data_IF_214406766102
#
_entry.id   IF_214406766102
#
_cell.length_a   1.000
_cell.length_b   1.000
_cell.length_c   1.000
_cell.angle_alpha   90.00
_cell.angle_beta   90.00
_cell.angle_gamma   90.00
#
_symmetry.space_group_name_H-M   'P 1'
#
loop_
_entity.id
_entity.type
_entity.pdbx_description
1 polymer ?
#
# COMPACT_ATOMS: atom_id res chain seq x y z
N UNK A 1 17.53 18.57 -6.44
CA UNK A 1 17.56 18.43 -4.85
C UNK A 1 16.47 17.40 -4.30
N UNK A 2 16.53 17.04 -3.16
CA UNK A 2 15.73 16.35 -1.82
C UNK A 2 15.70 17.29 -0.89
N UNK A 3 14.61 17.59 -0.66
CA UNK A 3 13.65 18.28 0.70
C UNK A 3 13.28 17.49 1.48
N UNK A 4 13.35 17.49 3.32
CA UNK A 4 12.52 16.82 3.50
C UNK A 4 11.50 17.84 4.53
N UNK A 5 10.46 17.57 4.54
CA UNK A 5 9.22 18.39 4.93
C UNK A 5 9.47 17.58 6.64
N UNK A 6 9.23 18.78 7.39
CA UNK A 6 8.63 18.47 9.18
C UNK A 6 7.53 18.01 9.19
N UNK A 7 7.25 16.89 9.81
CA UNK A 7 5.98 16.87 10.26
C UNK A 7 5.26 16.95 12.30
N UNK A 8 4.46 18.10 11.69
CA UNK A 8 3.88 18.50 13.35
C UNK A 8 3.74 17.36 14.49
N UNK A 9 3.79 17.10 14.73
CA UNK A 9 3.31 15.71 15.60
C UNK A 9 4.18 14.31 15.22
N UNK A 10 5.46 14.06 14.97
CA UNK A 10 6.38 13.19 14.71
C UNK A 10 7.33 13.78 14.79
N UNK A 11 8.82 13.19 15.16
CA UNK A 11 10.21 13.39 14.27
C UNK A 11 10.62 12.96 13.11
N UNK A 12 9.42 12.43 12.54
CA UNK A 12 9.79 11.68 10.93
C UNK A 12 9.43 13.08 10.10
N UNK A 13 10.35 12.88 8.68
CA UNK A 13 10.17 13.82 7.29
C UNK A 13 9.58 13.11 6.38
N UNK A 14 8.54 14.11 5.61
CA UNK A 14 8.39 13.68 3.98
C UNK A 14 9.36 13.78 3.59
N UNK A 15 10.05 13.24 2.42
CA UNK A 15 10.77 13.52 1.61
C UNK A 15 10.32 13.84 -0.12
N UNK A 16 10.51 14.85 -0.70
CA UNK A 16 9.70 15.22 -1.95
C UNK A 16 11.25 16.13 -2.90
N UNK A 17 10.88 15.88 -4.24
CA UNK A 17 11.83 16.11 -5.57
C UNK A 17 11.72 17.91 -4.94
N UNK A 18 12.87 18.77 -5.77
CA UNK A 18 12.88 20.01 -5.80
C UNK A 18 11.70 20.36 -6.81
N UNK A 19 11.57 19.85 -7.64
CA UNK A 19 10.30 20.73 -8.34
C UNK A 19 8.80 20.89 -7.64
N UNK A 20 8.39 19.98 -7.01
CA UNK A 20 7.53 19.95 -5.52
C UNK A 20 7.91 20.29 -4.69
N UNK A 21 9.16 20.80 -4.11
CA UNK A 21 8.85 21.62 -2.93
C UNK A 21 8.69 23.01 -3.80
N UNK A 22 9.57 23.49 -4.74
CA UNK A 22 8.98 24.63 -5.01
C UNK A 22 7.66 24.96 -5.85
N UNK A 23 6.84 24.32 -6.43
CA UNK A 23 5.60 24.24 -6.49
C UNK A 23 5.16 24.24 -5.29
N UNK A 24 5.15 23.57 -3.97
CA UNK A 24 4.45 23.75 -2.30
C UNK A 24 4.46 25.21 -1.95
N UNK A 25 5.88 25.65 -2.35
CA UNK A 25 6.02 26.88 -2.04
C UNK A 25 5.79 28.48 -2.43
N UNK A 26 6.02 28.29 -3.67
CA UNK A 26 5.12 28.96 -4.65
C UNK A 26 3.64 29.10 -4.79
N UNK A 27 2.81 27.96 -4.64
CA UNK A 27 1.45 28.23 -4.39
C UNK A 27 1.02 28.70 -3.42
N UNK A 28 -0.15 30.00 -4.08
CA UNK A 28 -0.46 30.99 -3.23
C UNK A 28 -1.63 30.35 -2.04
N UNK A 29 -2.46 29.46 -2.74
CA UNK A 29 -3.20 28.49 -1.60
C UNK A 29 -2.83 27.80 -0.48
N UNK A 30 -1.76 26.73 -0.86
CA UNK A 30 -0.49 26.30 0.04
C UNK A 30 -0.32 27.01 1.15
N UNK A 31 0.14 28.31 0.82
CA UNK A 31 0.74 29.18 1.62
C UNK A 31 0.04 30.09 2.76
N UNK A 32 -1.08 29.78 2.00
CA UNK A 32 -2.68 30.63 2.81
C UNK A 32 -2.81 29.92 4.13
N UNK A 33 -3.22 28.50 3.71
CA UNK A 33 -3.60 27.46 4.52
C UNK A 33 -2.28 27.45 5.38
N UNK A 34 -1.29 27.34 5.54
CA UNK A 34 -0.29 27.08 5.78
C UNK A 34 0.40 25.50 5.90
N UNK A 35 0.10 25.29 4.60
CA UNK A 35 0.30 23.71 4.19
C UNK A 35 1.69 23.20 5.03
N UNK A 36 2.79 23.49 4.68
CA UNK A 36 4.12 22.89 4.86
C UNK A 36 4.15 22.65 6.67
N UNK A 37 3.47 24.02 7.43
CA UNK A 37 3.94 24.58 9.07
C UNK A 37 2.51 23.40 9.41
N UNK A 38 1.39 23.07 8.72
CA UNK A 38 0.37 22.08 9.39
C UNK A 38 0.59 20.84 8.78
N UNK A 39 1.50 20.03 8.25
CA UNK A 39 1.98 19.23 7.37
C UNK A 39 1.60 18.03 8.73
N UNK A 40 1.19 16.94 8.99
CA UNK A 40 0.95 15.70 9.88
C UNK A 40 1.77 14.38 9.28
N UNK A 41 1.92 13.81 10.21
CA UNK A 41 1.61 12.26 10.00
C UNK A 41 0.81 11.62 10.47
N UNK A 42 -0.14 10.85 9.34
CA UNK A 42 -1.71 10.16 9.75
C UNK A 42 -1.37 9.19 10.41
N UNK A 43 -2.62 8.14 11.50
CA UNK A 43 -2.40 7.09 11.57
C UNK A 43 -1.89 5.60 10.55
N UNK A 44 -2.41 6.16 9.25
CA UNK A 44 -1.45 5.02 8.33
C UNK A 44 -0.75 5.38 8.01
N UNK A 45 0.24 6.66 8.49
CA UNK A 45 1.85 6.71 8.35
C UNK A 45 1.92 8.05 7.06
N UNK A 46 0.98 7.95 6.58
CA UNK A 46 0.96 9.11 5.46
C UNK A 46 1.20 10.56 5.58
N UNK A 47 2.24 11.48 5.12
CA UNK A 47 2.29 12.88 5.86
C UNK A 47 1.05 13.34 4.65
N UNK A 48 0.06 14.39 5.48
CA UNK A 48 -1.09 14.84 5.31
C UNK A 48 -1.11 16.12 5.94
N UNK A 49 -2.30 17.27 5.19
CA UNK A 49 -2.54 18.40 6.23
C UNK A 49 -3.70 18.16 5.95
N UNK A 50 -4.94 18.81 7.18
CA UNK A 50 -5.91 18.69 7.74
C UNK A 50 -6.36 20.22 8.21
N UNK A 51 -7.81 21.01 7.99
CA UNK A 51 -8.07 21.82 7.95
C UNK A 51 -9.65 22.25 8.59
N UNK A 52 -10.32 22.52 9.50
CA UNK A 52 -11.78 22.32 9.70
C UNK A 52 -12.32 23.94 9.42
N UNK A 53 -12.92 24.62 8.70
CA UNK A 53 -13.71 25.37 8.29
C UNK A 53 -15.17 25.73 8.50
N UNK A 54 -15.01 27.00 9.29
CA UNK A 54 -16.77 27.07 9.68
C UNK A 54 -17.03 28.22 8.53
N UNK A 55 -18.15 27.16 8.30
CA UNK A 55 -19.18 27.87 7.25
C UNK A 55 -20.08 29.25 7.85
N UNK A 56 -20.95 29.67 7.21
CA UNK A 56 -21.46 30.49 7.55
C UNK A 56 -22.72 30.22 7.97
N UNK A 57 -23.05 28.97 7.73
CA UNK A 57 -24.22 28.07 8.02
C UNK A 57 -24.33 27.59 9.57
N UNK A 58 -22.97 27.80 10.14
CA UNK A 58 -22.92 27.52 11.08
C UNK A 58 -22.13 25.41 11.17
N UNK A 59 -22.30 24.89 9.91
CA UNK A 59 -21.73 23.83 9.63
C UNK A 59 -19.79 24.16 9.86
N UNK A 60 -19.60 22.95 9.70
CA UNK A 60 -17.90 22.39 9.14
C UNK A 60 -17.49 22.64 8.11
N UNK A 61 -16.28 22.19 7.88
CA UNK A 61 -16.14 21.75 6.18
C UNK A 61 -14.77 21.12 6.74
N UNK A 62 -14.49 19.82 6.65
CA UNK A 62 -13.40 19.48 7.04
C UNK A 62 -12.48 19.33 5.68
N UNK A 63 -11.11 20.24 5.15
CA UNK A 63 -10.36 19.88 4.44
C UNK A 63 -9.16 19.07 5.06
N UNK A 64 -8.67 17.94 3.79
CA UNK A 64 -7.96 16.88 3.67
C UNK A 64 -6.82 16.93 2.43
N UNK A 65 -5.80 17.38 2.78
CA UNK A 65 -5.16 17.11 1.49
C UNK A 65 -3.51 16.02 1.84
N UNK A 66 -3.73 15.26 1.05
CA UNK A 66 -2.49 14.07 1.56
C UNK A 66 -1.22 14.38 0.28
N UNK A 67 -0.02 14.39 0.85
CA UNK A 67 1.21 15.03 0.25
C UNK A 67 1.09 14.24 -1.20
N UNK A 68 1.41 12.67 -1.02
CA UNK A 68 1.56 11.77 -1.54
C UNK A 68 0.47 12.23 -3.21
N UNK A 69 -0.52 11.86 -2.64
CA UNK A 69 -1.81 12.40 -3.83
C UNK A 69 -1.33 13.87 -4.08
N UNK A 70 -1.06 14.95 -4.04
CA UNK A 70 -0.89 16.52 -4.08
C UNK A 70 0.40 16.22 -5.42
N UNK A 71 1.10 15.57 -5.10
CA UNK A 71 2.13 15.21 -5.59
C UNK A 71 1.95 14.60 -7.02
N UNK A 72 1.29 13.58 -7.24
CA UNK A 72 1.12 12.66 -8.09
C UNK A 72 -0.02 13.35 -9.08
N UNK A 73 -0.97 14.43 -8.17
CA UNK A 73 -2.20 14.93 -9.33
C UNK A 73 -1.14 16.21 -9.97
N UNK A 74 -0.56 16.62 -9.83
CA UNK A 74 0.74 17.67 -10.21
C UNK A 74 1.80 16.92 -10.95
N UNK A 75 2.07 16.36 -10.92
CA UNK A 75 3.43 16.39 -11.78
C UNK A 75 3.38 14.22 -12.06
N UNK A 76 2.38 13.78 -11.87
CA UNK A 76 2.37 12.13 -12.38
C UNK A 76 1.86 12.00 -13.57
N UNK A 77 1.45 12.06 -14.76
CA UNK A 77 1.02 11.57 -15.56
C UNK A 77 0.13 10.65 -15.47
N UNK A 78 -1.96 11.16 -15.23
CA UNK A 78 -2.73 9.98 -15.36
C UNK A 78 -3.51 9.58 -16.24
N UNK A 79 -3.30 8.20 -16.76
CA UNK A 79 -4.07 7.61 -17.67
C UNK A 79 -5.33 7.09 -17.85
N UNK A 80 -5.42 7.76 -19.02
CA UNK A 80 -6.92 7.77 -19.50
C UNK A 80 -7.54 6.56 -19.17
N UNK A 81 -8.85 6.23 -18.58
CA UNK A 81 -9.40 5.09 -18.18
C UNK A 81 -10.70 5.48 -17.78
N UNK A 82 -11.41 4.51 -17.75
CA UNK A 82 -12.65 4.53 -16.99
C UNK A 82 -12.80 4.27 -15.65
N UNK A 83 -11.65 3.59 -15.54
CA UNK A 83 -11.59 2.52 -13.95
C UNK A 83 -10.97 3.77 -12.86
N UNK A 84 -11.45 4.22 -11.64
CA UNK A 84 -10.98 5.25 -10.87
C UNK A 84 -9.51 4.55 -10.16
N UNK A 85 -9.00 5.57 -10.39
CA UNK A 85 -7.29 5.45 -9.87
C UNK A 85 -6.93 6.07 -8.84
N UNK A 86 -5.87 5.54 -8.03
CA UNK A 86 -5.34 5.82 -6.55
C UNK A 86 -3.71 5.35 -6.67
N UNK A 87 -3.61 6.62 -5.89
CA UNK A 87 -1.50 6.88 -6.13
C UNK A 87 -1.46 6.05 -5.33
N UNK A 88 0.07 5.19 -5.48
CA UNK A 88 0.97 4.64 -4.82
C UNK A 88 2.40 4.79 -4.58
N UNK A 89 2.88 4.75 -3.92
CA UNK A 89 4.32 4.66 -3.54
C UNK A 89 5.00 3.58 -3.91
N UNK A 90 5.78 3.71 -4.91
CA UNK A 90 6.58 2.19 -5.51
C UNK A 90 7.50 1.35 -4.21
N UNK A 91 8.05 2.02 -3.76
CA UNK A 91 9.09 1.41 -2.64
C UNK A 91 8.04 1.43 -1.51
N UNK A 92 7.12 1.74 -1.14
CA UNK A 92 6.14 1.97 -0.12
C UNK A 92 6.49 1.87 1.23
N UNK A 93 7.48 3.18 1.59
CA UNK A 93 7.33 4.41 2.04
C UNK A 93 6.84 5.58 2.15
N UNK A 94 6.07 5.19 2.62
CA UNK A 94 4.57 6.26 3.36
C UNK A 94 5.17 7.69 2.84
N UNK A 95 6.42 8.34 3.05
CA UNK A 95 6.82 9.53 3.58
C UNK A 95 7.76 9.39 2.07
N UNK A 96 8.20 8.78 1.53
CA UNK A 96 9.00 9.14 0.05
C UNK A 96 7.84 9.63 -0.70
N UNK A 97 7.62 10.85 -1.17
CA UNK A 97 6.76 11.33 -1.63
C UNK A 97 7.25 12.08 -2.88
N UNK A 98 8.42 11.74 -3.38
CA UNK A 98 9.19 11.89 -4.49
C UNK A 98 8.15 11.21 -5.74
N UNK A 99 8.50 12.22 -6.70
CA UNK A 99 7.79 12.28 -8.08
C UNK A 99 7.90 10.44 -8.88
N UNK A 100 9.14 10.51 -8.61
CA UNK A 100 9.55 8.99 -9.52
C UNK A 100 9.10 7.49 -8.92
N UNK A 101 8.58 7.90 -7.29
CA UNK A 101 8.32 7.04 -6.30
C UNK A 101 6.78 7.05 -6.13
N UNK A 102 5.67 8.00 -7.36
CA UNK A 102 4.01 7.44 -7.28
C UNK A 102 3.98 7.17 -8.80
N UNK A 103 2.76 6.42 -8.29
CA UNK A 103 2.10 6.09 -9.52
C UNK A 103 0.76 5.69 -9.37
N UNK A 104 -0.18 5.96 -10.49
CA UNK A 104 -1.26 6.24 -10.92
C UNK A 104 -2.03 4.74 -11.03
N UNK A 105 -2.72 4.20 -10.38
CA UNK A 105 -3.15 2.58 -10.43
C UNK A 105 -4.14 2.62 -10.01
N UNK A 106 -4.92 0.90 -10.40
CA UNK A 106 -6.00 0.38 -9.85
C UNK A 106 -6.38 -0.05 -8.55
N UNK A 107 -7.55 0.00 -7.68
CA UNK A 107 -7.33 -0.08 -6.67
C UNK A 107 -7.01 -1.69 -6.42
N UNK A 108 -7.24 -2.59 -7.31
CA UNK A 108 -7.39 -4.01 -7.21
C UNK A 108 -5.39 -4.31 -6.65
N UNK A 109 -4.53 -3.11 -8.04
CA UNK A 109 -3.48 -3.10 -7.66
C UNK A 109 -3.07 -2.68 -5.96
N UNK A 110 -3.61 -1.55 -5.90
CA UNK A 110 -3.18 -1.13 -4.24
C UNK A 110 -3.41 -2.68 -2.84
N UNK A 111 -4.10 -2.77 -3.04
CA UNK A 111 -4.85 -4.09 -2.57
C UNK A 111 -3.63 -5.33 -2.57
N UNK A 112 -3.10 -5.40 -3.62
CA UNK A 112 -1.84 -6.27 -3.75
C UNK A 112 -0.79 -5.69 -3.53
N UNK A 113 -0.72 -4.60 -3.13
CA UNK A 113 1.02 -3.84 -2.72
C UNK A 113 0.73 -3.90 -1.20
N UNK A 114 -0.66 -4.35 -0.38
CA UNK A 114 -0.45 -4.37 0.82
C UNK A 114 -0.06 -5.27 1.75
N UNK A 115 0.84 -5.04 2.39
CA UNK A 115 1.38 -5.91 3.43
C UNK A 115 0.23 -6.47 4.16
N UNK A 116 -0.53 -5.91 4.85
CA UNK A 116 -1.13 -6.54 5.87
C UNK A 116 -2.27 -7.39 5.17
N UNK A 117 -2.59 -8.83 5.43
CA UNK A 117 -3.04 -10.00 5.63
C UNK A 117 -4.33 -10.24 6.90
N UNK A 118 -5.21 -10.29 7.24
CA UNK A 118 -6.51 -10.20 8.32
C UNK A 118 -6.92 -11.46 8.45
N UNK A 119 -5.68 -12.71 8.16
CA UNK A 119 -6.10 -14.18 8.01
C UNK A 119 -6.09 -14.72 9.30
N UNK A 120 -6.76 -15.43 10.38
CA UNK A 120 -6.06 -15.95 11.42
C UNK A 120 -4.81 -17.03 11.07
N UNK A 121 -4.93 -17.28 10.01
CA UNK A 121 -3.61 -18.46 9.73
C UNK A 121 -2.04 -17.88 9.23
N UNK A 122 -2.06 -15.98 9.41
CA UNK A 122 -1.05 -15.14 8.74
C UNK A 122 -0.41 -15.23 7.52
N UNK A 123 -1.54 -16.04 6.39
CA UNK A 123 -1.49 -15.95 4.87
C UNK A 123 -2.64 -15.59 4.29
N UNK A 124 -1.87 -14.93 2.79
CA UNK A 124 -2.53 -14.61 2.26
C UNK A 124 -3.79 -15.30 1.22
N UNK A 125 -4.89 -15.61 0.75
CA UNK A 125 -5.34 -16.06 -0.22
C UNK A 125 -5.17 -17.74 0.75
N UNK A 126 -5.24 -18.04 1.87
CA UNK A 126 -5.30 -19.21 2.54
C UNK A 126 -6.73 -19.20 2.89
N UNK A 127 -7.40 -20.34 3.05
CA UNK A 127 -8.34 -20.72 3.93
C UNK A 127 -8.34 -22.15 4.29
N UNK A 128 -8.71 -22.18 6.11
CA UNK A 128 -8.82 -23.45 5.91
C UNK A 128 -10.49 -24.15 6.04
N UNK A 129 -10.14 -25.55 5.08
CA UNK A 129 -10.67 -26.66 4.84
C UNK A 129 -11.12 -27.72 5.53
N UNK A 130 -11.81 -27.77 6.52
CA UNK A 130 -11.94 -28.70 7.33
C UNK A 130 -10.29 -29.48 8.16
N UNK A 131 -9.29 -30.18 7.68
CA UNK A 131 -8.29 -30.87 7.95
C UNK A 131 -7.27 -30.19 7.17
N UNK A 132 -7.47 -29.93 6.14
CA UNK A 132 -6.74 -29.26 4.93
C UNK A 132 -6.52 -27.22 4.50
N UNK A 133 -6.25 -27.37 4.13
CA UNK A 133 -5.49 -25.33 3.60
C UNK A 133 -5.95 -25.54 2.06
N UNK A 134 -6.91 -24.61 1.68
CA UNK A 134 -7.05 -24.47 0.48
C UNK A 134 -6.51 -22.89 0.09
N UNK A 135 -5.80 -22.50 -1.04
CA UNK A 135 -5.33 -21.67 -1.56
C UNK A 135 -6.04 -21.41 -2.64
N UNK A 136 -6.55 -20.08 -2.57
CA UNK A 136 -7.22 -19.32 -3.53
C UNK A 136 -6.87 -17.86 -4.08
N UNK A 137 -6.99 -17.96 -5.39
CA UNK A 137 -6.55 -15.95 -5.79
C UNK A 137 -7.54 -15.39 -6.54
N UNK A 138 -7.47 -14.55 -6.50
CA UNK A 138 -8.68 -13.74 -7.17
C UNK A 138 -7.79 -13.14 -8.97
N UNK A 139 -8.73 -13.18 -9.73
CA UNK A 139 -7.74 -11.90 -10.78
C UNK A 139 -9.06 -11.91 -11.74
N UNK A 140 -9.07 -10.47 -11.75
CA UNK A 140 -11.01 -9.69 -12.20
C UNK A 140 -11.57 -10.33 -12.32
N UNK A 141 -11.87 -10.68 -10.90
CA UNK A 141 -13.26 -11.36 -10.67
C UNK A 141 -13.33 -11.94 -10.65
N UNK A 142 -12.54 -13.08 -11.16
CA UNK A 142 -12.05 -14.60 -11.65
C UNK A 142 -11.98 -15.04 -10.51
N UNK A 143 -12.17 -16.44 -9.73
CA UNK A 143 -11.83 -17.05 -8.63
C UNK A 143 -10.67 -18.09 -9.11
N UNK A 144 -9.74 -18.07 -9.04
CA UNK A 144 -8.58 -19.47 -9.46
C UNK A 144 -8.43 -20.02 -8.13
N UNK A 145 -8.80 -21.54 -7.96
CA UNK A 145 -8.82 -22.71 -6.60
C UNK A 145 -7.44 -23.09 -7.37
N UNK A 146 -6.26 -23.27 -6.50
CA UNK A 146 -4.48 -23.63 -6.65
C UNK A 146 -4.35 -24.88 -6.19
N UNK A 147 -5.74 -25.28 -4.95
CA UNK A 147 -5.41 -26.87 -4.80
C UNK A 147 -5.67 -26.90 -3.55
N UNK A 148 -5.43 -27.83 -2.50
CA UNK A 148 -5.74 -28.06 -1.42
C UNK A 148 -4.55 -28.60 -1.03
N UNK A 149 -3.58 -28.52 -0.15
CA UNK A 149 -2.75 -28.66 0.71
C UNK A 149 -3.02 -29.32 2.51
N UNK A 150 -1.87 -30.02 3.29
CA UNK A 150 -2.00 -30.47 4.03
C UNK A 150 -1.38 -29.22 5.11
N UNK A 151 -0.37 -28.90 4.56
CA UNK A 151 0.34 -27.30 5.82
C UNK A 151 -0.43 -25.78 5.25
N UNK A 152 -0.75 -25.13 5.84
CA UNK A 152 -0.63 -23.42 5.66
C UNK A 152 0.38 -22.89 4.43
N UNK A 153 1.82 -23.42 5.20
CA UNK A 153 2.73 -23.01 4.36
C UNK A 153 2.55 -23.15 3.02
N UNK A 154 3.01 -24.44 2.91
CA UNK A 154 2.34 -25.37 1.06
C UNK A 154 1.59 -24.18 0.67
N UNK A 155 -0.03 -23.79 1.24
CA UNK A 155 -1.09 -23.60 0.08
C UNK A 155 -0.35 -22.02 0.01
N UNK A 156 0.42 -21.29 1.12
CA UNK A 156 1.03 -20.12 0.59
C UNK A 156 2.02 -20.13 -0.39
N UNK A 157 3.09 -20.89 -0.37
CA UNK A 157 3.97 -21.55 -1.40
C UNK A 157 3.01 -21.06 -2.89
N UNK A 158 2.28 -21.98 -3.09
CA UNK A 158 0.91 -22.28 -3.84
C UNK A 158 0.35 -20.50 -4.46
N UNK A 159 0.01 -20.46 -3.40
CA UNK A 159 -0.35 -18.33 -3.57
C UNK A 159 0.42 -17.80 -4.10
N UNK A 160 1.63 -18.07 -3.47
CA UNK A 160 3.26 -17.18 -3.93
C UNK A 160 3.40 -17.34 -5.37
N UNK A 161 3.30 -18.28 -6.15
CA UNK A 161 3.73 -18.90 -7.14
C UNK A 161 2.57 -18.11 -8.18
N UNK A 162 1.06 -18.46 -8.04
CA UNK A 162 0.60 -18.12 -8.93
C UNK A 162 0.36 -16.62 -8.63
N UNK A 163 0.45 -16.31 -8.11
CA UNK A 163 0.52 -14.58 -7.59
C UNK A 163 1.38 -14.19 -7.96
N UNK A 164 3.14 -14.83 -8.23
CA UNK A 164 3.79 -14.06 -9.22
C UNK A 164 3.56 -14.05 -10.81
N UNK A 165 3.20 -15.33 -11.45
CA UNK A 165 2.73 -15.52 -12.60
C UNK A 165 1.62 -14.53 -12.70
N UNK A 166 0.50 -14.25 -12.04
CA UNK A 166 -0.27 -13.61 -12.30
C UNK A 166 -0.10 -11.97 -12.16
N UNK A 167 0.33 -11.65 -11.67
CA UNK A 167 0.94 -9.99 -10.98
C UNK A 167 2.40 -9.67 -11.01
N UNK A 168 3.39 -10.51 -10.84
CA UNK A 168 4.83 -9.76 -10.58
C UNK A 168 5.21 -9.96 -9.44
N UNK A 169 6.29 -9.54 -9.12
CA UNK A 169 6.63 -9.92 -7.56
C UNK A 169 5.71 -8.12 -6.89
N UNK A 170 5.30 -8.56 -6.03
CA UNK A 170 4.21 -7.42 -4.87
C UNK A 170 4.75 -7.36 -3.75
N UNK A 171 4.64 -6.56 -3.08
CA UNK A 171 4.88 -6.45 -1.78
C UNK A 171 3.33 -7.41 -0.62
N UNK A 172 2.88 -7.91 -1.31
CA UNK A 172 1.76 -8.99 -0.45
C UNK A 172 2.04 -10.61 -0.73
N UNK A 173 2.90 -10.91 -1.07
CA UNK A 173 3.54 -12.08 -0.81
C UNK A 173 3.79 -12.51 0.54
N UNK A 174 3.22 -13.46 0.27
CA UNK A 174 3.39 -14.15 2.16
C UNK A 174 5.03 -14.63 2.68
N UNK A 175 5.31 -14.27 3.64
CA UNK A 175 6.19 -14.71 3.82
C UNK A 175 6.57 -15.87 4.49
N UNK A 176 7.38 -16.75 4.19
CA UNK A 176 7.29 -18.27 4.54
C UNK A 176 9.01 -18.44 5.62
N UNK A 177 8.65 -19.28 6.81
CA UNK A 177 9.76 -19.00 7.58
C UNK A 177 10.45 -20.71 6.97
N UNK A 178 11.54 -20.25 6.04
CA UNK A 178 12.23 -21.33 5.15
C UNK A 178 12.97 -22.78 6.88
N UNK A 179 13.21 -22.04 7.86
CA UNK A 179 12.73 -23.16 8.65
C UNK A 179 12.32 -24.11 9.54
N UNK A 180 11.09 -23.84 9.08
CA UNK A 180 10.13 -24.44 9.40
C UNK A 180 9.60 -25.61 8.02
N UNK A 181 9.81 -24.85 6.62
CA UNK A 181 10.05 -26.02 5.60
C UNK A 181 10.88 -26.95 5.86
N UNK A 182 12.28 -26.56 6.32
CA UNK A 182 12.72 -28.02 6.46
C UNK A 182 12.51 -28.86 7.52
N UNK A 183 12.05 -28.82 8.60
CA UNK A 183 11.59 -29.41 9.53
C UNK A 183 10.23 -30.15 9.02
N UNK A 184 9.44 -29.54 8.44
CA UNK A 184 7.64 -30.29 7.47
C UNK A 184 8.30 -31.28 6.71
N UNK A 185 9.63 -31.12 5.95
CA UNK A 185 10.10 -31.84 4.54
C UNK A 185 10.85 -33.27 5.23
N UNK A 186 11.42 -33.37 6.81
CA UNK A 186 12.22 -34.05 7.08
C UNK A 186 10.75 -35.19 7.76
N UNK A 187 9.69 -34.54 8.66
CA UNK A 187 8.94 -34.95 8.73
C UNK A 187 7.90 -36.05 7.77
N UNK A 188 7.87 -35.40 6.77
CA UNK A 188 7.15 -36.08 5.92
C UNK A 188 8.00 -37.78 4.86
N UNK A 189 9.06 -37.67 5.27
CA UNK A 189 10.32 -38.85 4.85
C UNK A 189 10.67 -39.72 6.10
N UNK A 190 9.75 -39.74 6.79
CA UNK A 190 10.08 -40.49 7.78
C UNK A 190 8.83 -41.48 8.25
N UNK A 191 7.64 -41.45 7.29
CA UNK A 191 6.63 -42.32 6.76
C UNK A 191 6.57 -43.59 5.99
N UNK A 192 8.01 -43.95 5.18
CA UNK A 192 8.09 -44.78 4.80
C UNK A 192 8.79 -46.00 5.39
#
# INVERSE_FOLDING_TARGET
MLYRLKLKNSDKTAIVDDKTYEYITNNEYLNTVGFLKHLRLHSSGYAFFQKNWLNKDGSYRNETIYLHKLVAEKFVDKPETTKRLFVILKNGDRLDCRVKNLEWTTFSHVTRNTRKTDNPLGYRGIVKDNQKYRAVIYKDGKRYNLGLYDTPEEAALAYNKKSIELFGKTRSLNVIDKEKQKEVDATANVQE
#
